data_IF_688273469449
#
_entry.id   IF_688273469449
#
_cell.length_a   1.000
_cell.length_b   1.000
_cell.length_c   1.000
_cell.angle_alpha   90.00
_cell.angle_beta   90.00
_cell.angle_gamma   90.00
#
_symmetry.space_group_name_H-M   'P 1'
#
loop_
_entity.id
_entity.type
_entity.pdbx_description
1 polymer ?
#
# COMPACT_ATOMS: atom_id res chain seq x y z
N UNK A 1 -2.25 -78.49 -15.66
CA UNK A 1 -1.68 -77.06 -16.21
C UNK A 1 -2.24 -76.22 -15.60
N UNK A 2 -1.61 -75.51 -14.74
CA UNK A 2 -1.82 -74.41 -13.65
C UNK A 2 -2.35 -73.13 -14.61
N UNK A 3 -3.31 -72.61 -14.88
CA UNK A 3 -4.20 -71.48 -15.65
C UNK A 3 -3.81 -69.88 -14.88
N UNK A 4 -2.64 -69.27 -14.75
CA UNK A 4 -2.61 -68.16 -14.01
C UNK A 4 -3.47 -66.73 -14.78
N UNK A 5 -4.21 -66.67 -13.65
CA UNK A 5 -5.35 -65.33 -14.21
C UNK A 5 -5.08 -63.81 -13.57
N UNK A 6 -4.06 -62.94 -14.30
CA UNK A 6 -3.51 -61.63 -13.79
C UNK A 6 -4.32 -61.27 -13.87
N UNK A 7 -4.74 -60.47 -12.54
CA UNK A 7 -5.72 -59.07 -12.31
C UNK A 7 -4.76 -57.86 -12.50
N UNK A 8 -5.11 -57.35 -13.66
CA UNK A 8 -4.53 -55.90 -13.62
C UNK A 8 -5.48 -54.66 -12.91
N UNK A 9 -4.99 -54.54 -12.10
CA UNK A 9 -5.82 -53.46 -11.22
C UNK A 9 -5.21 -51.79 -12.03
N UNK A 10 -6.13 -51.40 -12.87
CA UNK A 10 -6.12 -50.44 -13.60
C UNK A 10 -6.11 -49.37 -12.12
N UNK A 11 -5.57 -48.57 -11.94
CA UNK A 11 -5.67 -47.38 -10.59
C UNK A 11 -5.73 -46.39 -11.94
N UNK A 12 -7.17 -45.95 -11.87
CA UNK A 12 -7.69 -44.93 -12.39
C UNK A 12 -6.68 -43.49 -11.44
N UNK A 13 -5.81 -42.93 -12.01
CA UNK A 13 -5.41 -41.50 -11.44
C UNK A 13 -6.86 -40.55 -11.95
N UNK A 14 -7.64 -40.07 -11.12
CA UNK A 14 -8.58 -39.10 -11.40
C UNK A 14 -7.73 -38.10 -11.60
N UNK A 15 -7.99 -37.79 -12.55
CA UNK A 15 -6.96 -36.21 -13.19
C UNK A 15 -8.15 -35.45 -13.23
N UNK A 16 -7.99 -34.77 -12.14
CA UNK A 16 -8.76 -33.22 -11.69
C UNK A 16 -8.63 -32.59 -13.17
N UNK A 17 -9.62 -32.55 -13.94
CA UNK A 17 -9.15 -31.65 -14.81
C UNK A 17 -9.46 -30.29 -14.66
N UNK A 18 -9.28 -29.18 -15.50
CA UNK A 18 -9.15 -27.91 -15.07
C UNK A 18 -10.57 -27.61 -15.16
N UNK A 19 -10.68 -26.82 -13.87
CA UNK A 19 -12.40 -26.23 -13.51
C UNK A 19 -12.88 -24.92 -14.31
N UNK A 20 -11.93 -24.69 -14.99
CA UNK A 20 -11.66 -23.10 -15.81
C UNK A 20 -10.79 -21.80 -14.98
N UNK A 21 -11.42 -20.84 -15.27
CA UNK A 21 -10.69 -19.59 -15.08
C UNK A 21 -11.27 -18.83 -14.06
N UNK A 22 -11.21 -18.13 -13.13
CA UNK A 22 -11.02 -17.35 -11.75
C UNK A 22 -10.16 -15.95 -11.96
N UNK A 23 -10.59 -14.99 -11.99
CA UNK A 23 -10.33 -13.84 -12.04
C UNK A 23 -9.50 -13.42 -10.39
N UNK A 24 -8.52 -12.73 -10.50
CA UNK A 24 -8.19 -11.86 -9.14
C UNK A 24 -7.78 -10.20 -10.20
N UNK A 25 -8.68 -9.20 -9.32
CA UNK A 25 -8.72 -7.71 -9.85
C UNK A 25 -8.04 -7.11 -9.02
N UNK A 26 -6.47 -6.07 -9.78
CA UNK A 26 -6.25 -5.11 -8.73
C UNK A 26 -6.97 -3.73 -9.22
N UNK A 27 -7.06 -2.89 -8.22
CA UNK A 27 -7.20 -1.03 -8.21
C UNK A 27 -5.97 -0.50 -7.81
N UNK A 28 -5.01 0.18 -8.39
CA UNK A 28 -3.83 0.72 -8.53
C UNK A 28 -4.12 1.85 -9.17
N UNK A 29 -3.04 3.23 -8.85
CA UNK A 29 -2.22 4.44 -9.56
C UNK A 29 -1.83 3.96 -10.13
N UNK A 30 -1.93 3.60 -11.07
CA UNK A 30 -0.75 3.14 -12.31
C UNK A 30 0.08 4.23 -12.72
N UNK A 31 -0.79 5.40 -13.37
CA UNK A 31 -0.01 6.60 -13.50
C UNK A 31 0.96 7.17 -12.95
N UNK A 32 0.99 6.78 -11.39
CA UNK A 32 2.56 5.97 -9.97
C UNK A 32 3.62 5.50 -10.75
N UNK A 33 4.25 5.60 -9.93
CA UNK A 33 5.99 4.97 -9.99
C UNK A 33 5.37 3.74 -9.14
N UNK A 34 4.74 3.89 -7.68
CA UNK A 34 4.60 3.25 -6.58
C UNK A 34 3.06 2.56 -6.98
N UNK A 35 2.24 2.66 -7.78
CA UNK A 35 1.14 2.30 -8.47
C UNK A 35 1.78 1.00 -9.53
N UNK A 36 2.21 1.39 -10.43
CA UNK A 36 2.93 0.62 -11.42
C UNK A 36 3.80 -0.68 -10.93
N UNK A 37 4.79 -0.76 -9.65
CA UNK A 37 5.62 -1.51 -8.84
C UNK A 37 4.71 -2.56 -8.12
N UNK A 38 3.72 -1.83 -7.95
CA UNK A 38 2.60 -2.56 -6.94
C UNK A 38 2.22 -3.27 -7.72
N UNK A 39 1.84 -3.00 -8.98
CA UNK A 39 1.09 -3.92 -9.94
C UNK A 39 1.66 -5.18 -10.56
N UNK A 40 2.79 -4.98 -10.64
CA UNK A 40 4.14 -5.69 -11.16
C UNK A 40 3.58 -6.94 -10.16
N UNK A 41 3.93 -6.56 -8.84
CA UNK A 41 4.01 -7.57 -7.86
C UNK A 41 3.26 -8.87 -7.87
N UNK A 42 1.82 -8.18 -8.07
CA UNK A 42 0.43 -9.28 -8.44
C UNK A 42 0.68 -10.07 -9.99
N UNK A 43 0.81 -9.57 -10.73
CA UNK A 43 1.23 -10.09 -11.97
C UNK A 43 2.31 -11.22 -11.84
N UNK A 44 3.66 -10.77 -11.02
CA UNK A 44 4.49 -11.98 -11.10
C UNK A 44 3.94 -12.90 -9.93
N UNK A 45 2.94 -12.83 -9.04
CA UNK A 45 2.65 -13.77 -8.44
C UNK A 45 1.81 -14.54 -8.74
N UNK A 46 1.31 -13.90 -9.53
CA UNK A 46 -0.32 -14.88 -10.57
C UNK A 46 0.60 -15.97 -11.59
N UNK A 47 1.61 -15.13 -12.06
CA UNK A 47 2.35 -15.59 -13.07
C UNK A 47 3.12 -17.34 -12.54
N UNK A 48 3.42 -17.19 -11.28
CA UNK A 48 4.23 -17.93 -10.89
C UNK A 48 3.37 -19.08 -10.00
N UNK A 49 1.92 -18.52 -9.91
CA UNK A 49 1.33 -19.44 -9.01
C UNK A 49 0.51 -20.39 -10.57
N UNK A 50 0.34 -19.64 -11.92
CA UNK A 50 -0.21 -20.67 -12.61
C UNK A 50 0.79 -21.38 -13.69
N UNK A 51 2.17 -21.08 -13.59
CA UNK A 51 3.38 -21.83 -13.94
C UNK A 51 3.33 -23.46 -13.11
N UNK A 52 3.02 -22.86 -11.93
CA UNK A 52 2.60 -24.40 -11.11
C UNK A 52 1.02 -25.02 -10.84
N UNK A 53 0.68 -24.74 -11.93
CA UNK A 53 -0.20 -25.32 -12.20
C UNK A 53 -2.26 -24.98 -11.61
N UNK A 54 -2.36 -23.78 -11.22
CA UNK A 54 -2.73 -22.61 -10.56
C UNK A 54 -3.71 -22.73 -9.01
N UNK A 55 -4.72 -22.58 -8.60
CA UNK A 55 -4.96 -22.56 -7.60
C UNK A 55 -6.20 -23.51 -7.82
N UNK A 56 -6.54 -24.97 -6.98
CA UNK A 56 -7.90 -25.73 -6.83
C UNK A 56 -7.71 -25.99 -7.86
N UNK A 57 -7.74 -26.17 -9.07
CA UNK A 57 -7.86 -26.55 -10.40
C UNK A 57 -8.35 -25.63 -11.38
N UNK A 58 -8.06 -24.21 -10.99
CA UNK A 58 -8.72 -23.00 -11.61
C UNK A 58 -7.14 -22.52 -12.08
N UNK A 59 -7.23 -22.02 -13.77
CA UNK A 59 -6.27 -20.73 -13.65
C UNK A 59 -6.94 -19.83 -13.61
N UNK A 60 -5.68 -18.51 -13.27
CA UNK A 60 -6.13 -17.66 -12.55
C UNK A 60 -5.83 -16.45 -13.98
N UNK A 61 -6.62 -15.28 -14.16
CA UNK A 61 -6.63 -14.65 -14.92
C UNK A 61 -6.67 -13.10 -14.04
N UNK A 62 -5.31 -12.29 -14.27
CA UNK A 62 -5.20 -11.02 -13.74
C UNK A 62 -5.98 -9.98 -14.72
N UNK A 63 -6.99 -8.83 -14.11
CA UNK A 63 -6.85 -8.03 -14.39
C UNK A 63 -7.30 -6.98 -13.88
N UNK A 64 -6.22 -5.90 -14.47
CA UNK A 64 -5.55 -5.21 -13.99
C UNK A 64 -6.69 -3.83 -14.32
N UNK A 65 -6.84 -2.54 -13.06
CA UNK A 65 -7.62 -2.00 -12.93
C UNK A 65 -7.09 -0.41 -12.53
N UNK A 66 -7.29 1.06 -13.33
CA UNK A 66 -6.11 2.18 -13.05
C UNK A 66 -7.33 2.83 -12.67
N UNK A 67 -7.07 3.56 -10.98
CA UNK A 67 -7.86 4.34 -10.41
C UNK A 67 -7.25 6.02 -10.51
N UNK A 68 -6.63 6.05 -11.75
CA UNK A 68 -5.63 7.37 -12.06
C UNK A 68 -6.39 8.57 -12.36
N UNK A 69 -6.97 9.82 -12.02
CA UNK A 69 -7.49 10.48 -12.77
C UNK A 69 -6.74 12.13 -12.84
N UNK A 70 -6.09 12.68 -14.21
CA UNK A 70 -5.46 13.69 -14.20
C UNK A 70 -3.91 13.72 -13.13
N UNK A 71 -3.31 12.28 -13.58
CA UNK A 71 -2.15 12.23 -13.04
C UNK A 71 -2.26 11.88 -11.29
N UNK A 72 -3.19 11.46 -10.88
CA UNK A 72 -3.36 11.59 -9.33
C UNK A 72 -3.93 10.25 -8.92
N UNK A 73 -3.95 9.81 -7.86
CA UNK A 73 -5.48 8.59 -7.55
C UNK A 73 -6.54 9.55 -7.85
N UNK A 74 -7.56 8.85 -7.48
CA UNK A 74 -9.28 9.02 -7.91
C UNK A 74 -10.07 7.84 -7.11
N UNK A 75 -10.30 8.60 -5.81
CA UNK A 75 -11.24 7.65 -4.90
C UNK A 75 -12.59 7.20 -5.90
N UNK A 76 -13.12 8.71 -6.49
CA UNK A 76 -14.08 8.41 -7.45
C UNK A 76 -14.10 7.05 -8.35
N UNK A 77 -12.75 7.02 -9.13
CA UNK A 77 -12.54 6.16 -10.42
C UNK A 77 -12.16 4.68 -9.54
N UNK A 78 -11.82 4.74 -8.69
CA UNK A 78 -11.71 3.57 -7.07
C UNK A 78 -13.23 2.90 -7.49
N UNK A 79 -14.28 3.61 -6.83
CA UNK A 79 -15.72 3.20 -7.01
C UNK A 79 -16.02 2.83 -8.38
N UNK A 80 -15.59 3.14 -9.28
CA UNK A 80 -15.98 2.66 -10.32
C UNK A 80 -15.49 1.47 -10.92
N UNK A 81 -13.81 1.59 -11.11
CA UNK A 81 -13.71 -0.18 -10.96
C UNK A 81 -13.74 -1.15 -9.61
N UNK A 82 -13.82 -0.95 -8.60
CA UNK A 82 -14.94 -1.72 -7.98
C UNK A 82 -16.29 -2.16 -8.19
N UNK A 83 -16.93 -1.41 -8.73
CA UNK A 83 -18.45 -1.49 -9.22
C UNK A 83 -17.90 -2.75 -10.52
N UNK A 84 -17.14 -2.58 -11.19
CA UNK A 84 -16.95 -3.04 -12.61
C UNK A 84 -16.35 -4.57 -11.64
N UNK A 85 -15.22 -4.40 -10.96
CA UNK A 85 -15.14 -6.20 -10.18
C UNK A 85 -16.59 -6.79 -10.14
N UNK A 86 -17.15 -6.34 -9.45
CA UNK A 86 -18.77 -6.93 -8.62
C UNK A 86 -20.07 -7.44 -9.79
N UNK A 87 -19.82 -6.49 -11.32
CA UNK A 87 -20.71 -6.64 -12.16
C UNK A 87 -20.06 -8.36 -12.76
N UNK A 88 -18.80 -9.01 -12.76
CA UNK A 88 -18.65 -10.28 -12.75
C UNK A 88 -18.27 -10.92 -12.19
N UNK A 89 -18.92 -12.26 -11.40
CA UNK A 89 -18.48 -13.34 -10.45
C UNK A 89 -17.39 -14.16 -10.38
N UNK A 90 -17.18 -14.03 -11.70
CA UNK A 90 -15.42 -15.02 -12.35
C UNK A 90 -14.46 -14.12 -10.78
N UNK A 91 -14.61 -12.90 -10.46
CA UNK A 91 -13.69 -12.12 -9.48
C UNK A 91 -13.81 -12.93 -8.31
N UNK A 92 -12.09 -13.31 -7.84
CA UNK A 92 -12.40 -13.76 -6.63
C UNK A 92 -12.05 -13.22 -5.64
N UNK A 93 -11.36 -11.50 -5.78
CA UNK A 93 -11.53 -10.59 -4.86
C UNK A 93 -10.46 -9.73 -5.54
N UNK A 94 -9.95 -8.97 -4.77
CA UNK A 94 -9.12 -7.97 -5.79
C UNK A 94 -7.79 -7.63 -4.37
N UNK A 95 -6.55 -7.06 -5.13
CA UNK A 95 -5.40 -7.06 -4.49
C UNK A 95 -5.46 -5.45 -4.47
N UNK A 96 -5.50 -4.48 -3.80
CA UNK A 96 -5.73 -2.82 -3.43
C UNK A 96 -6.34 -2.50 -2.42
N UNK A 97 -6.98 -0.99 -2.46
CA UNK A 97 -6.18 -0.19 -3.35
C UNK A 97 -5.12 0.03 -2.67
N UNK A 98 -4.13 0.73 -3.53
CA UNK A 98 -3.25 1.53 -3.28
C UNK A 98 -2.68 2.43 -1.90
N UNK A 99 -4.43 3.58 -2.23
CA UNK A 99 -4.12 4.95 -1.27
C UNK A 99 -5.48 4.28 -0.25
N UNK A 100 -5.12 5.17 1.00
CA UNK A 100 -6.05 4.92 1.68
C UNK A 100 -7.75 5.18 1.63
N UNK A 101 -7.40 6.74 0.93
CA UNK A 101 -8.62 7.32 0.65
C UNK A 101 -9.74 7.00 -0.19
N UNK A 102 -8.55 6.06 -1.72
CA UNK A 102 -9.98 5.05 -2.12
C UNK A 102 -10.75 3.65 -1.31
N UNK A 103 -9.26 3.13 -0.69
CA UNK A 103 -10.36 2.40 -0.11
C UNK A 103 -11.33 2.84 0.75
N UNK A 104 -11.13 3.94 1.77
CA UNK A 104 -12.26 4.25 2.31
C UNK A 104 -13.76 4.77 1.88
N UNK A 105 -13.25 4.76 0.17
CA UNK A 105 -14.13 5.23 -0.75
C UNK A 105 -15.01 3.06 -1.48
N UNK A 106 -14.18 2.82 -1.55
CA UNK A 106 -14.11 1.36 -1.79
C UNK A 106 -14.77 0.12 -1.49
N UNK A 107 -14.22 0.41 -0.06
CA UNK A 107 -14.61 -0.77 1.05
C UNK A 107 -16.66 -1.07 1.27
N UNK A 108 -16.89 0.28 1.19
CA UNK A 108 -18.49 0.30 1.65
C UNK A 108 -19.25 -0.04 0.51
N UNK A 109 -18.35 -0.11 -0.82
CA UNK A 109 -19.13 -0.76 -2.26
C UNK A 109 -18.90 -2.06 -2.33
N UNK A 110 -17.95 -2.88 -1.74
CA UNK A 110 -17.66 -3.99 -2.11
C UNK A 110 -18.01 -4.89 -1.31
N UNK A 111 -18.51 -4.45 0.23
CA UNK A 111 -18.73 -5.05 1.85
C UNK A 111 -20.43 -5.32 1.27
N UNK A 112 -21.16 -4.34 0.05
CA UNK A 112 -22.46 -5.03 0.01
C UNK A 112 -22.47 -6.53 -0.80
N UNK A 113 -21.32 -7.11 -1.31
CA UNK A 113 -21.33 -8.45 -2.25
C UNK A 113 -20.50 -9.24 -1.23
N UNK A 114 -19.93 -9.28 -0.35
CA UNK A 114 -18.85 -9.23 0.78
C UNK A 114 -17.20 -10.05 -0.28
N UNK A 115 -17.44 -9.03 -1.66
CA UNK A 115 -16.31 -9.52 -2.43
C UNK A 115 -14.64 -8.20 -1.33
N UNK A 116 -13.72 -9.36 -1.70
CA UNK A 116 -12.65 -9.09 -0.57
C UNK A 116 -11.85 -8.59 -1.18
N UNK A 117 -11.27 -7.50 -0.71
CA UNK A 117 -10.11 -6.89 -0.65
C UNK A 117 -8.82 -6.85 0.15
N UNK A 118 -7.33 -7.35 -0.39
CA UNK A 118 -6.47 -7.12 0.40
C UNK A 118 -5.59 -6.44 -0.35
N UNK A 119 -5.34 -4.85 0.34
CA UNK A 119 -4.52 -3.99 0.18
C UNK A 119 -3.29 -4.03 0.60
N UNK A 120 -2.44 -3.73 -0.27
CA UNK A 120 -0.79 -4.06 0.21
C UNK A 120 0.13 -2.90 0.99
N UNK A 121 -0.69 -2.00 0.77
CA UNK A 121 0.10 -0.62 1.46
C UNK A 121 -1.20 0.89 1.74
N UNK A 122 -2.24 0.27 2.16
CA UNK A 122 -2.90 1.19 2.76
C UNK A 122 -2.65 1.21 4.53
N UNK A 123 -2.38 2.49 5.20
CA UNK A 123 -1.66 2.58 6.49
C UNK A 123 -2.43 3.01 7.14
N UNK A 124 -3.85 3.79 6.94
CA UNK A 124 -4.86 4.27 7.81
C UNK A 124 -5.23 3.18 8.79
N UNK A 125 -5.14 3.50 10.07
CA UNK A 125 -5.66 2.62 10.77
C UNK A 125 -7.08 2.48 11.34
N UNK A 126 -7.55 3.56 10.51
CA UNK A 126 -9.41 3.68 10.91
C UNK A 126 -10.07 2.87 9.55
N UNK A 127 -9.48 2.20 8.94
CA UNK A 127 -9.99 1.38 8.77
C UNK A 127 -10.19 0.27 8.61
N UNK A 128 -9.36 -0.26 10.09
CA UNK A 128 -9.24 -1.65 10.56
C UNK A 128 -9.73 -1.58 12.10
N UNK A 129 -9.36 -0.14 12.77
CA UNK A 129 -9.25 -0.40 13.95
C UNK A 129 -10.21 0.71 14.59
N UNK A 130 -10.66 0.47 15.40
CA UNK A 130 -11.23 1.54 16.44
C UNK A 130 -10.76 2.57 17.25
N UNK A 131 -10.64 3.68 16.71
CA UNK A 131 -9.74 4.25 17.94
C UNK A 131 -10.38 5.72 17.66
N UNK A 132 -9.96 6.55 18.98
CA UNK A 132 -10.84 7.81 19.30
C UNK A 132 -10.48 8.52 18.35
N UNK A 133 -9.18 8.55 17.85
CA UNK A 133 -8.86 9.77 16.94
C UNK A 133 -9.67 9.88 15.26
N UNK A 134 -9.86 8.69 15.39
CA UNK A 134 -10.71 8.37 13.63
C UNK A 134 -12.18 9.20 13.78
N UNK A 135 -12.33 9.89 12.49
CA UNK A 135 -13.90 10.36 12.42
C UNK A 135 -15.20 9.32 11.81
N UNK A 136 -14.66 8.20 12.26
CA UNK A 136 -15.71 7.02 11.76
C UNK A 136 -15.07 6.09 12.11
N UNK A 137 -16.29 5.27 12.55
CA UNK A 137 -15.78 3.57 13.14
C UNK A 137 -15.26 2.42 11.70
N UNK A 138 -15.14 1.77 11.54
CA UNK A 138 -14.21 0.92 10.85
C UNK A 138 -15.80 0.26 10.26
N UNK A 139 -16.43 -0.39 10.84
CA UNK A 139 -17.96 -0.85 10.84
C UNK A 139 -18.71 -0.09 10.29
N UNK A 140 -18.83 1.04 10.22
CA UNK A 140 -19.63 2.30 9.33
C UNK A 140 -18.93 1.59 8.07
N UNK A 141 -18.39 1.74 7.73
CA UNK A 141 -17.67 1.49 6.27
C UNK A 141 -18.30 0.09 5.08
N UNK A 142 -18.66 -0.50 6.73
CA UNK A 142 -19.41 -1.93 5.92
C UNK A 142 -20.65 -1.91 6.12
N UNK A 143 -21.21 -1.36 6.65
CA UNK A 143 -22.98 -0.90 6.99
C UNK A 143 -23.42 -2.53 7.31
N UNK A 144 -22.68 -2.59 8.33
CA UNK A 144 -23.25 -3.69 9.40
C UNK A 144 -22.94 -5.10 8.61
N UNK A 145 -22.11 -5.34 7.46
CA UNK A 145 -21.51 -6.41 6.94
C UNK A 145 -20.29 -6.93 7.60
N UNK A 146 -20.16 -8.19 6.91
CA UNK A 146 -18.96 -8.80 7.35
C UNK A 146 -17.91 -8.50 7.15
N UNK A 147 -16.49 -8.75 7.81
CA UNK A 147 -15.70 -8.04 7.43
C UNK A 147 -14.73 -8.68 6.04
N UNK A 148 -14.74 -7.51 4.73
CA UNK A 148 -14.54 -7.84 3.48
C UNK A 148 -13.51 -7.41 3.13
N UNK A 149 -12.13 -6.49 4.16
CA UNK A 149 -11.50 -5.45 3.54
C UNK A 149 -10.25 -5.77 4.68
N UNK A 150 -8.80 -6.35 4.49
CA UNK A 150 -7.58 -6.95 4.82
C UNK A 150 -6.28 -5.93 4.45
N UNK A 151 -4.49 -5.78 4.86
CA UNK A 151 -4.07 -5.23 4.56
C UNK A 151 -2.91 -6.14 5.11
N UNK A 152 -1.85 -6.12 4.70
CA UNK A 152 -0.43 -6.59 4.86
C UNK A 152 0.37 -5.87 5.13
N UNK A 153 0.47 -4.84 5.71
CA UNK A 153 1.15 -3.91 5.99
C UNK A 153 0.74 -3.48 7.42
N UNK A 154 1.87 -2.66 8.23
CA UNK A 154 1.55 -2.03 9.65
C UNK A 154 0.38 -0.68 9.09
N UNK A 155 0.17 0.00 10.33
CA UNK A 155 -0.39 1.06 10.40
C UNK A 155 0.16 2.07 10.80
N UNK A 156 -0.38 3.17 10.43
CA UNK A 156 0.09 4.51 11.04
C UNK A 156 0.01 4.90 12.50
N UNK A 157 -0.54 4.13 12.72
CA UNK A 157 -0.40 4.55 15.03
C UNK A 157 0.82 3.80 15.19
N UNK A 158 1.72 3.35 14.05
CA UNK A 158 3.14 2.40 14.63
C UNK A 158 4.18 3.37 13.61
N UNK A 159 3.77 4.18 12.42
CA UNK A 159 4.58 4.61 11.72
C UNK A 159 4.90 5.71 12.08
N UNK A 160 3.76 6.81 12.29
CA UNK A 160 4.20 8.43 13.24
C UNK A 160 4.91 7.97 14.89
N UNK A 161 4.64 7.47 15.46
CA UNK A 161 4.96 7.42 16.55
C UNK A 161 7.06 6.96 16.29
N UNK A 162 6.91 5.90 15.43
CA UNK A 162 8.51 5.17 14.80
C UNK A 162 9.12 6.72 14.78
N UNK A 163 8.81 7.16 14.16
CA UNK A 163 9.32 8.51 13.24
C UNK A 163 9.86 9.53 14.51
N UNK A 164 8.81 9.67 15.34
CA UNK A 164 8.64 10.61 16.42
C UNK A 164 9.68 10.23 17.49
N UNK A 165 10.41 9.44 17.33
CA UNK A 165 10.54 8.52 19.02
C UNK A 165 12.39 8.72 17.88
N UNK A 166 12.67 8.27 16.68
CA UNK A 166 13.69 8.58 15.90
C UNK A 166 14.42 9.78 15.83
N UNK A 167 13.55 10.69 15.72
CA UNK A 167 13.58 12.32 15.93
C UNK A 167 13.83 12.89 17.03
N UNK A 168 13.29 12.49 18.08
CA UNK A 168 13.28 12.59 19.67
C UNK A 168 13.99 12.18 20.39
N UNK A 169 14.66 11.01 20.17
CA UNK A 169 15.45 9.98 20.42
C UNK A 169 16.75 10.19 20.37
N UNK A 170 16.63 9.47 19.22
CA UNK A 170 17.93 9.63 17.96
C UNK A 170 18.63 10.79 17.97
N UNK A 171 17.64 11.32 16.93
CA UNK A 171 18.04 13.18 16.20
C UNK A 171 18.05 13.92 17.66
N UNK A 172 17.76 13.89 18.57
CA UNK A 172 17.77 15.18 19.32
C UNK A 172 16.77 16.25 19.29
N UNK A 173 16.02 16.03 18.35
CA UNK A 173 14.95 16.96 17.71
C UNK A 173 14.05 17.74 18.89
N UNK A 174 14.03 18.80 19.49
CA UNK A 174 12.87 19.60 20.49
C UNK A 174 11.44 20.03 19.50
N UNK A 175 12.10 20.65 18.47
CA UNK A 175 10.98 21.54 17.65
C UNK A 175 10.78 20.44 16.18
N UNK A 176 9.46 20.68 15.89
CA UNK A 176 9.42 20.16 14.43
C UNK A 176 8.18 20.79 13.71
N UNK A 177 8.40 21.09 12.65
CA UNK A 177 7.60 21.52 11.58
C UNK A 177 6.80 20.37 10.41
N UNK A 178 5.55 20.09 11.11
CA UNK A 178 4.54 19.03 10.75
C UNK A 178 3.57 19.88 9.49
N UNK A 179 4.25 19.44 8.32
CA UNK A 179 3.08 19.67 6.86
C UNK A 179 2.38 18.69 6.11
N UNK A 180 1.02 18.39 6.07
CA UNK A 180 0.59 17.35 5.19
C UNK A 180 -0.42 17.95 4.18
N UNK A 181 -0.98 16.94 3.80
CA UNK A 181 -1.17 17.29 2.23
C UNK A 181 -2.87 17.38 2.56
N UNK A 182 -3.36 17.19 3.53
CA UNK A 182 -4.94 17.60 3.60
C UNK A 182 -5.74 15.92 3.17
N UNK A 183 -4.82 14.76 2.76
CA UNK A 183 -5.23 13.72 2.55
C UNK A 183 -5.98 13.19 3.91
N UNK A 184 -6.04 12.09 3.15
CA UNK A 184 -7.13 11.22 4.59
C UNK A 184 -5.71 10.35 5.33
N UNK A 185 -4.76 9.98 4.20
CA UNK A 185 -3.67 9.32 4.58
C UNK A 185 -2.50 10.66 5.51
N UNK A 186 -2.49 11.64 4.77
CA UNK A 186 -1.28 12.65 5.26
C UNK A 186 -1.82 13.15 6.28
N UNK A 187 -2.98 13.61 6.87
CA UNK A 187 -3.74 13.97 7.35
C UNK A 187 -3.58 13.40 9.00
N UNK A 188 -3.80 11.92 8.60
CA UNK A 188 -3.55 10.62 9.71
C UNK A 188 -2.33 10.76 10.03
N UNK A 189 -1.00 10.23 9.82
CA UNK A 189 0.03 10.04 9.65
C UNK A 189 0.70 11.02 10.32
N UNK A 190 0.24 12.53 9.43
CA UNK A 190 0.38 14.00 10.52
C UNK A 190 0.08 13.64 12.00
N UNK A 191 -1.22 13.71 12.22
CA UNK A 191 -1.18 13.19 13.66
C UNK A 191 -1.15 12.19 14.35
N UNK A 192 -0.61 10.45 14.21
CA UNK A 192 -0.09 9.84 15.03
C UNK A 192 1.80 10.32 15.55
N UNK A 193 2.04 11.25 14.24
CA UNK A 193 3.69 11.89 14.37
C UNK A 193 3.18 12.93 15.77
N UNK A 194 2.18 13.94 15.63
CA UNK A 194 2.39 15.17 16.49
C UNK A 194 2.13 14.87 17.87
N UNK A 195 1.32 13.51 17.67
CA UNK A 195 0.47 12.84 18.98
C UNK A 195 1.73 12.41 19.80
N UNK A 196 3.00 11.72 19.26
CA UNK A 196 4.03 10.78 20.19
C UNK A 196 4.75 12.17 20.47
N UNK A 197 5.33 12.76 19.23
CA UNK A 197 6.22 13.60 19.54
C UNK A 197 6.14 14.55 20.76
N UNK A 198 4.99 15.21 20.59
CA UNK A 198 4.26 16.21 21.86
C UNK A 198 4.29 14.96 23.26
N UNK A 199 3.82 13.88 23.48
CA UNK A 199 4.49 13.16 24.79
C UNK A 199 5.51 12.65 24.81
N UNK A 200 6.18 12.74 23.95
CA UNK A 200 7.70 12.64 24.43
C UNK A 200 8.59 13.76 24.72
N UNK A 201 7.68 15.35 24.86
CA UNK A 201 8.06 16.53 25.44
C UNK A 201 8.76 17.30 24.08
N UNK A 202 8.93 17.15 22.76
CA UNK A 202 8.50 17.70 21.66
C UNK A 202 7.37 18.92 21.42
N UNK A 203 7.76 20.22 20.73
CA UNK A 203 6.92 20.52 20.38
C UNK A 203 6.39 20.99 18.94
N UNK A 204 5.35 21.07 18.16
CA UNK A 204 5.11 20.90 16.63
C UNK A 204 4.37 22.03 16.36
N UNK A 205 4.81 23.20 15.31
CA UNK A 205 4.07 23.58 14.27
C UNK A 205 3.33 23.21 13.40
N UNK A 206 2.32 23.00 12.71
CA UNK A 206 1.50 22.24 11.86
C UNK A 206 0.65 23.22 11.10
N UNK A 207 0.99 23.08 9.75
CA UNK A 207 0.27 23.61 8.60
C UNK A 207 -0.16 22.12 7.65
N UNK A 208 -0.85 22.55 6.68
CA UNK A 208 -1.38 21.86 5.90
C UNK A 208 -1.54 22.43 4.34
N UNK A 209 -1.91 21.92 3.31
CA UNK A 209 -1.89 22.31 2.15
C UNK A 209 -3.45 21.27 1.30
N UNK A 210 -3.74 21.76 0.27
CA UNK A 210 -4.33 21.14 -0.94
C UNK A 210 -3.44 21.41 -2.11
N UNK A 211 -2.79 19.99 -2.94
CA UNK A 211 -2.30 20.32 -4.09
C UNK A 211 -3.08 21.06 -5.26
N UNK A 212 -3.94 21.12 -4.68
CA UNK A 212 -4.90 22.50 -6.13
C UNK A 212 -4.92 23.42 -5.51
N UNK A 213 -4.07 24.00 -4.69
CA UNK A 213 -4.16 25.12 -4.22
C UNK A 213 -2.77 25.35 -4.06
N UNK A 214 -2.07 24.84 -4.22
CA UNK A 214 -0.16 25.27 -3.71
C UNK A 214 0.67 25.13 -4.63
N UNK A 215 1.66 25.62 -5.12
CA UNK A 215 2.06 25.43 -6.10
C UNK A 215 3.66 26.40 -5.29
N UNK A 216 3.58 26.83 -3.80
CA UNK A 216 4.46 27.42 -3.02
C UNK A 216 4.32 26.91 -1.98
N UNK A 217 5.26 26.42 -0.67
CA UNK A 217 5.40 26.35 0.25
C UNK A 217 6.21 26.83 1.23
N UNK A 218 6.83 27.87 0.38
CA UNK A 218 8.50 28.81 1.45
C UNK A 218 7.26 29.20 2.56
N UNK A 219 6.44 30.04 2.24
CA UNK A 219 5.67 30.71 3.16
C UNK A 219 5.18 30.09 4.39
N UNK A 220 4.64 28.87 4.08
CA UNK A 220 4.36 27.36 5.18
C UNK A 220 5.82 27.35 5.74
N UNK A 221 7.19 27.28 5.11
CA UNK A 221 8.58 26.72 5.75
C UNK A 221 8.91 27.62 6.42
N UNK A 222 8.96 29.19 6.32
CA UNK A 222 9.45 30.32 6.97
C UNK A 222 8.59 30.45 7.91
N UNK A 223 7.67 29.92 8.01
CA UNK A 223 6.52 29.87 9.01
C UNK A 223 7.27 29.00 10.50
N UNK A 224 7.35 27.72 9.70
CA UNK A 224 8.36 26.86 10.54
C UNK A 224 10.19 27.29 10.88
N UNK A 225 10.60 27.67 10.39
CA UNK A 225 11.66 28.09 10.38
C UNK A 225 11.64 29.04 11.33
N UNK A 226 10.85 30.16 11.67
CA UNK A 226 10.08 31.08 12.11
C UNK A 226 9.97 30.85 13.96
N UNK A 227 9.26 30.14 14.02
CA UNK A 227 9.24 28.86 15.06
C UNK A 227 9.90 28.14 15.87
N UNK A 228 11.09 28.38 14.79
CA UNK A 228 12.59 27.41 15.44
C UNK A 228 11.83 25.80 15.17
N UNK A 229 11.38 25.78 14.34
CA UNK A 229 11.53 24.22 13.64
C UNK A 229 12.75 23.59 13.57
N UNK A 230 13.28 22.47 13.98
CA UNK A 230 14.70 21.89 13.63
C UNK A 230 14.89 20.83 12.34
N UNK A 231 13.33 20.42 12.27
CA UNK A 231 13.30 19.35 10.91
C UNK A 231 12.00 19.94 10.85
N UNK A 232 11.39 19.64 9.17
CA UNK A 232 9.87 19.47 8.51
C UNK A 232 9.71 17.90 8.85
N UNK A 233 8.67 17.11 9.58
CA UNK A 233 8.24 15.78 8.99
C UNK A 233 6.87 16.47 8.40
N UNK A 234 6.48 15.46 7.03
CA UNK A 234 5.58 15.49 6.30
C UNK A 234 4.81 14.07 6.29
N UNK A 235 3.46 14.42 6.53
CA UNK A 235 2.37 13.61 6.15
C UNK A 235 1.93 13.58 4.81
N UNK A 236 2.29 12.91 3.92
CA UNK A 236 1.28 12.94 2.56
C UNK A 236 1.95 12.22 1.73
N UNK A 237 1.78 12.37 0.13
CA UNK A 237 2.58 11.46 -0.70
C UNK A 237 3.05 12.19 -1.98
N UNK A 238 4.02 11.77 -2.81
CA UNK A 238 4.76 12.13 -3.83
C UNK A 238 4.13 12.63 -4.74
N UNK A 239 2.98 11.73 -5.24
CA UNK A 239 1.46 12.44 -5.80
C UNK A 239 0.81 13.71 -5.62
N UNK A 240 1.23 13.94 -4.39
CA UNK A 240 0.16 14.83 -3.74
C UNK A 240 1.54 16.27 -3.54
N UNK A 241 2.64 16.38 -4.42
CA UNK A 241 3.58 16.66 -4.41
C UNK A 241 4.68 17.29 -3.08
N UNK A 242 4.28 16.50 -2.15
CA UNK A 242 4.90 16.43 -0.80
C UNK A 242 5.95 16.96 -0.77
N UNK A 243 6.99 16.07 -1.54
CA UNK A 243 8.41 16.37 -1.62
C UNK A 243 8.98 17.57 -2.33
N UNK A 244 8.11 18.00 -2.76
CA UNK A 244 8.70 19.29 -3.61
C UNK A 244 9.01 20.63 -2.04
N UNK A 245 8.42 20.62 -1.16
CA UNK A 245 8.93 21.77 0.08
C UNK A 245 10.29 21.55 0.05
N UNK A 246 11.34 20.61 0.27
CA UNK A 246 12.67 20.17 0.24
C UNK A 246 13.20 20.28 -0.46
N UNK A 247 13.18 20.70 -2.02
CA UNK A 247 13.91 22.04 -2.70
C UNK A 247 13.72 23.65 -2.36
N UNK A 248 12.35 23.82 -1.77
CA UNK A 248 11.91 24.92 -1.74
C UNK A 248 12.90 25.74 -0.17
N UNK A 249 13.01 24.95 0.38
CA UNK A 249 13.92 24.80 2.38
C UNK A 249 15.17 25.37 1.49
N UNK A 250 15.68 24.31 0.49
CA UNK A 250 17.12 24.87 0.18
C UNK A 250 16.99 26.12 -0.43
N UNK A 251 16.14 26.65 -1.34
CA UNK A 251 16.07 28.01 -1.60
C UNK A 251 16.23 28.82 -0.50
N UNK A 252 15.15 29.12 0.71
CA UNK A 252 15.31 29.78 1.85
C UNK A 252 16.60 29.53 2.86
N UNK A 253 17.66 29.20 2.24
CA UNK A 253 18.43 28.79 2.88
C UNK A 253 18.39 28.50 4.39
N UNK A 254 17.37 26.95 4.39
CA UNK A 254 16.85 26.13 5.42
C UNK A 254 17.39 24.53 5.49
N UNK A 255 18.72 23.58 6.03
CA UNK A 255 19.07 22.73 5.86
C UNK A 255 18.71 21.92 6.93
N UNK A 256 17.42 21.66 6.90
CA UNK A 256 17.40 21.06 8.06
C UNK A 256 16.60 19.73 7.49
N UNK A 257 16.76 18.16 8.45
CA UNK A 257 16.08 17.62 7.87
C UNK A 257 14.65 17.30 7.58
N UNK A 258 14.47 16.31 6.74
CA UNK A 258 13.24 16.39 6.15
C UNK A 258 12.96 14.84 6.12
N UNK A 259 11.70 14.44 7.12
CA UNK A 259 11.00 13.38 7.83
C UNK A 259 9.77 12.72 7.07
N UNK A 260 9.29 11.66 7.17
CA UNK A 260 7.94 11.45 6.79
C UNK A 260 7.77 10.23 6.34
N UNK A 261 6.30 9.52 6.45
CA UNK A 261 5.73 8.23 6.21
C UNK A 261 6.44 7.59 4.95
N UNK A 262 5.82 6.03 4.91
CA UNK A 262 5.82 5.68 3.14
C UNK A 262 6.02 6.24 2.27
N UNK A 263 4.85 8.08 2.55
CA UNK A 263 4.21 7.93 1.20
C UNK A 263 5.35 8.79 0.66
N UNK A 264 6.70 9.05 1.11
CA UNK A 264 7.73 9.46 0.20
C UNK A 264 9.00 8.43 -0.08
N UNK A 265 8.76 7.63 0.09
CA UNK A 265 9.41 6.36 -0.51
C UNK A 265 9.49 5.94 -1.53
N UNK A 266 9.98 6.85 -2.43
CA UNK A 266 10.03 6.68 -3.82
C UNK A 266 11.10 7.68 -5.00
N UNK A 267 10.39 7.23 -6.07
CA UNK A 267 11.89 7.84 -7.06
C UNK A 267 10.44 8.91 -7.61
N UNK A 268 9.57 9.49 -7.30
CA UNK A 268 9.16 10.56 -7.62
C UNK A 268 9.84 11.75 -6.86
N UNK A 269 9.33 11.14 -5.42
CA UNK A 269 9.67 11.87 -4.21
C UNK A 269 11.52 12.39 -4.42
N UNK A 270 12.40 11.87 -4.86
CA UNK A 270 13.21 11.97 -5.19
C UNK A 270 13.76 13.16 -6.34
N UNK A 271 12.83 12.96 -7.01
CA UNK A 271 12.73 13.92 -8.56
C UNK A 271 12.61 15.33 -7.82
N UNK A 272 11.03 15.28 -7.06
CA UNK A 272 10.96 16.70 -6.56
C UNK A 272 11.29 17.19 -5.64
N UNK A 273 12.41 16.74 -5.02
CA UNK A 273 13.95 17.17 -4.37
C UNK A 273 14.67 18.00 -4.95
N UNK A 274 14.51 17.65 -6.52
CA UNK A 274 15.50 17.96 -7.81
C UNK A 274 17.38 18.19 -6.61
N UNK A 275 17.94 16.98 -6.18
CA UNK A 275 19.12 17.19 -6.05
C UNK A 275 19.20 17.29 -4.42
N UNK A 276 18.05 17.36 -3.92
CA UNK A 276 18.23 17.71 -2.54
C UNK A 276 17.86 16.62 -1.77
N UNK A 277 18.19 15.52 -1.97
CA UNK A 277 18.01 14.01 -1.42
C UNK A 277 18.27 13.83 0.13
N UNK A 278 19.56 14.00 0.06
CA UNK A 278 20.35 14.31 1.61
C UNK A 278 19.56 14.81 2.73
N UNK A 279 19.51 13.89 3.38
CA UNK A 279 18.83 14.30 4.39
C UNK A 279 17.11 13.81 4.70
N UNK A 280 16.48 13.44 3.52
CA UNK A 280 15.46 12.87 3.54
C UNK A 280 15.74 11.69 4.31
N UNK A 281 14.26 11.07 5.31
CA UNK A 281 14.21 10.03 5.99
C UNK A 281 12.99 9.67 6.00
N UNK A 282 12.34 8.39 6.06
CA UNK A 282 11.13 7.69 5.76
C UNK A 282 10.77 6.87 6.69
N UNK A 283 10.02 6.19 7.31
CA UNK A 283 9.24 4.78 8.00
C UNK A 283 8.71 3.99 6.62
N UNK A 284 8.78 2.92 6.75
CA UNK A 284 8.12 2.02 5.81
C UNK A 284 7.20 1.06 6.55
N UNK A 285 5.78 1.31 6.17
CA UNK A 285 5.13 0.21 6.83
C UNK A 285 5.01 -1.03 6.46
N UNK A 286 5.93 -1.67 5.30
CA UNK A 286 6.77 -3.11 5.15
C UNK A 286 7.57 -3.59 6.00
N UNK A 287 7.75 -4.91 6.14
CA UNK A 287 9.45 -4.68 6.42
C UNK A 287 9.41 -4.81 4.82
N UNK A 288 11.01 -4.57 5.01
CA UNK A 288 12.50 -4.57 3.57
C UNK A 288 12.66 -5.90 2.97
N UNK A 289 11.62 -6.07 2.06
CA UNK A 289 11.84 -7.48 1.39
C UNK A 289 13.33 -8.12 0.95
N UNK A 290 14.39 -6.98 0.64
CA UNK A 290 15.33 -6.97 -0.04
C UNK A 290 16.43 -7.56 1.50
N UNK A 291 15.41 -7.36 2.91
CA UNK A 291 16.55 -7.81 3.76
C UNK A 291 15.87 -9.37 4.78
N UNK A 292 14.19 -9.61 4.03
CA UNK A 292 13.79 -10.92 4.59
C UNK A 292 14.73 -12.05 4.36
N UNK A 293 14.95 -12.52 5.27
CA UNK A 293 15.34 -14.37 5.20
C UNK A 293 15.05 -15.29 4.21
N UNK A 294 15.32 -15.69 3.34
CA UNK A 294 14.93 -16.10 2.14
C UNK A 294 14.10 -15.46 1.01
N UNK A 295 13.79 -14.34 0.35
CA UNK A 295 13.32 -13.51 -0.05
C UNK A 295 14.15 -13.53 -1.19
N UNK A 296 15.33 -13.22 -1.20
CA UNK A 296 16.48 -13.34 -2.11
C UNK A 296 15.69 -13.78 -3.46
N UNK A 297 15.48 -15.24 -3.50
CA UNK A 297 15.62 -15.76 -5.18
C UNK A 297 13.98 -15.70 -5.36
N UNK A 298 13.44 -15.04 -4.53
CA UNK A 298 12.19 -14.76 -5.13
C UNK A 298 11.94 -13.12 -5.59
N UNK A 299 13.18 -12.84 -5.45
CA UNK A 299 13.68 -11.16 -5.57
C UNK A 299 14.09 -11.25 -7.16
N UNK A 300 15.28 -11.89 -7.00
CA UNK A 300 15.97 -12.04 -8.14
C UNK A 300 14.71 -12.87 -9.47
N UNK A 301 14.60 -13.61 -9.19
CA UNK A 301 13.25 -14.22 -10.07
C UNK A 301 12.31 -13.17 -10.27
N UNK A 302 11.93 -11.95 -9.26
CA UNK A 302 11.44 -10.97 -10.04
C UNK A 302 12.11 -10.11 -10.82
N UNK A 303 13.06 -9.65 -10.83
CA UNK A 303 13.92 -8.93 -11.06
C UNK A 303 14.48 -9.14 -12.91
N UNK A 304 14.32 -10.70 -12.89
CA UNK A 304 14.44 -11.54 -13.91
C UNK A 304 13.11 -11.09 -14.95
N UNK A 305 12.36 -11.03 -14.41
CA UNK A 305 10.83 -10.73 -14.93
C UNK A 305 10.37 -9.33 -15.27
N UNK A 306 10.58 -8.67 -14.81
CA UNK A 306 10.83 -7.76 -14.45
C UNK A 306 12.05 -6.42 -14.65
N UNK A 307 12.84 -6.18 -15.18
CA UNK A 307 13.91 -5.67 -15.60
C UNK A 307 14.10 -4.10 -15.70
N UNK A 308 13.13 -3.25 -15.50
CA UNK A 308 13.64 -1.87 -15.44
C UNK A 308 13.62 -1.90 -13.91
N UNK A 309 14.49 -0.35 -13.83
CA UNK A 309 14.40 -0.21 -12.49
C UNK A 309 13.54 0.29 -11.36
N UNK A 310 12.15 1.03 -12.34
CA UNK A 310 11.04 1.73 -11.53
C UNK A 310 9.98 0.15 -11.62
N UNK A 311 10.35 -1.16 -12.16
CA UNK A 311 9.18 -2.15 -11.89
C UNK A 311 9.40 -2.75 -10.06
N UNK A 312 9.99 -2.11 -9.57
CA UNK A 312 9.87 -2.83 -8.50
C UNK A 312 10.39 -1.29 -7.25
N UNK A 313 9.42 -1.36 -6.08
CA UNK A 313 8.90 -0.82 -4.96
C UNK A 313 8.68 -0.80 -3.92
N UNK A 314 8.77 0.09 -3.16
CA UNK A 314 8.37 -0.22 -1.56
C UNK A 314 6.99 -1.36 -1.07
N UNK A 315 6.11 -1.26 -2.36
CA UNK A 315 5.07 -2.21 -2.07
C UNK A 315 4.70 -3.12 -3.12
N UNK A 316 5.85 -3.10 -3.83
CA UNK A 316 5.80 -4.69 -4.76
C UNK A 316 5.77 -6.21 -4.37
N UNK A 317 6.57 -6.58 -3.06
CA UNK A 317 6.36 -7.87 -2.16
C UNK A 317 5.42 -7.64 -1.50
N UNK A 318 4.97 -6.40 -0.86
CA UNK A 318 3.47 -6.75 -0.34
C UNK A 318 2.89 -7.07 -1.07
N UNK A 319 2.36 -6.88 -2.09
CA UNK A 319 1.48 -6.79 -3.17
C UNK A 319 1.34 -8.44 -3.57
N UNK A 320 2.82 -8.59 -4.00
CA UNK A 320 3.32 -10.68 -3.94
C UNK A 320 2.73 -11.19 -2.94
N UNK A 321 2.87 -10.95 -1.95
CA UNK A 321 2.08 -11.66 -0.63
C UNK A 321 0.63 -11.22 -0.40
N UNK A 322 0.19 -10.45 -0.82
CA UNK A 322 -1.29 -10.10 -0.62
C UNK A 322 -2.13 -10.89 -1.73
N UNK A 323 -1.44 -11.06 -2.79
CA UNK A 323 -1.89 -12.09 -3.98
C UNK A 323 -1.79 -13.77 -3.05
N UNK A 324 -0.66 -13.92 -2.71
CA UNK A 324 -0.14 -15.64 -2.50
C UNK A 324 -1.42 -15.57 -1.29
N UNK A 325 -1.47 -14.78 -0.20
CA UNK A 325 -2.86 -14.72 1.18
C UNK A 325 -3.61 -15.55 -0.28
N UNK A 326 -4.42 -14.44 -0.58
CA UNK A 326 -5.85 -14.64 -1.25
C UNK A 326 -5.87 -15.54 -2.02
N UNK A 327 -4.63 -15.68 -2.68
CA UNK A 327 -4.95 -17.18 -3.98
C UNK A 327 -5.22 -18.20 -2.81
N UNK A 328 -3.80 -18.68 -1.72
CA UNK A 328 -3.82 -19.47 -0.55
C UNK A 328 -5.20 -19.52 0.64
N UNK A 329 -6.00 -18.62 0.58
CA UNK A 329 -7.52 -18.93 0.94
C UNK A 329 -8.70 -19.84 0.53
N UNK A 330 -8.36 -19.62 -1.31
CA UNK A 330 -8.86 -20.70 -1.87
C UNK A 330 -8.86 -22.01 -1.72
N UNK A 331 -7.65 -22.11 -1.27
CA UNK A 331 -7.32 -23.78 -1.56
C UNK A 331 -7.32 -24.05 0.27
N UNK A 332 -7.87 -23.61 1.16
CA UNK A 332 -8.34 -23.80 2.79
C UNK A 332 -9.60 -24.39 2.27
N UNK A 333 -10.35 -23.58 1.49
CA UNK A 333 -11.48 -23.80 1.64
C UNK A 333 -12.18 -24.92 1.17
N UNK A 334 -11.66 -25.65 -0.29
CA UNK A 334 -12.00 -26.69 -1.28
C UNK A 334 -11.71 -27.60 0.11
N UNK A 335 -10.70 -27.99 1.33
CA UNK A 335 -10.06 -28.95 2.33
C UNK A 335 -11.17 -29.26 3.04
N UNK A 336 -11.83 -28.39 3.18
CA UNK A 336 -12.97 -28.39 4.77
C UNK A 336 -14.62 -28.59 4.32
N UNK A 337 -14.66 -28.64 2.47
CA UNK A 337 -15.83 -29.87 2.16
C UNK A 337 -15.54 -30.89 1.50
N UNK A 338 -14.92 -31.74 2.18
CA UNK A 338 -14.54 -32.88 1.36
C UNK A 338 -14.80 -34.12 2.34
#
# INVERSE_FOLDING_TARGET
MATLIAFACGSTSGGGGAKGTIKIGSDLPTCTAGGKSTQNGIDFAIKQKNAAGGVSGFTIQFVPFDDCRQAAYSADAGVENVTSMLGDSKFLGMIGPYNSAVAKAEIPRAAAQSFTMVSPSNTNPCLTKDLSTCSYHPQDLRGGQPNNYFRVVTTDDYQGPAMADYAYKTLNLKNVGVLDDSTVFGAGIADTFSSEFKKLGGTVTRDSYKKEQTSDWRSKLLTFKAAGAQAVYVGGTDDQNICIPRKQMKQIGWDAPYMGGDGIETPDCINQASGNEVGISATSAGADATQIPGAKSTIDAFRAAFPQPNDFGGYTMQAYDATNALMAATSTRTATTA
#
